data_IF_884322311715
#
_entry.id   IF_884322311715
#
_cell.length_a   1.000
_cell.length_b   1.000
_cell.length_c   1.000
_cell.angle_alpha   90.00
_cell.angle_beta   90.00
_cell.angle_gamma   90.00
#
_symmetry.space_group_name_H-M   'P 1'
#
loop_
_entity.id
_entity.type
_entity.pdbx_description
1 polymer ?
#
# COMPACT_ATOMS: atom_id res chain seq x y z
N UNK A 1 -4.67 -0.21 -5.46
CA UNK A 1 -4.46 -0.03 -6.77
C UNK A 1 -5.28 0.15 -7.53
N UNK A 2 -6.21 -0.57 -7.62
CA UNK A 2 -7.76 -0.42 -9.04
C UNK A 2 -8.00 0.95 -8.88
N UNK A 3 -8.11 1.83 -7.45
CA UNK A 3 -8.08 3.56 -7.64
C UNK A 3 -7.32 4.23 -8.12
N UNK A 4 -6.35 4.05 -8.08
CA UNK A 4 -5.16 4.64 -8.48
C UNK A 4 -4.86 4.55 -9.89
N UNK A 5 -5.38 2.88 -10.49
CA UNK A 5 -5.04 2.81 -12.01
C UNK A 5 -6.22 3.80 -12.71
N UNK A 6 -7.52 3.66 -12.16
CA UNK A 6 -8.83 4.13 -12.66
C UNK A 6 -8.44 5.52 -12.62
N UNK A 7 -7.71 6.41 -11.62
CA UNK A 7 -8.09 7.86 -11.56
C UNK A 7 -6.94 8.43 -12.30
N UNK A 8 -5.48 7.31 -12.82
CA UNK A 8 -4.82 7.77 -13.78
C UNK A 8 -4.90 7.62 -15.49
N UNK A 9 -5.95 6.64 -15.90
CA UNK A 9 -7.29 6.40 -16.75
C UNK A 9 -7.70 7.67 -16.85
N UNK A 10 -8.44 7.90 -15.88
CA UNK A 10 -9.39 9.15 -16.09
C UNK A 10 -8.73 10.06 -16.07
N UNK A 11 -7.96 10.72 -15.78
CA UNK A 11 -6.83 11.78 -15.67
C UNK A 11 -6.30 12.23 -17.19
N UNK A 12 -5.44 10.88 -18.12
CA UNK A 12 -5.26 11.15 -19.07
C UNK A 12 -6.28 11.60 -20.10
N UNK A 13 -7.99 10.78 -19.99
CA UNK A 13 -8.79 10.91 -20.72
C UNK A 13 -9.45 12.47 -20.69
N UNK A 14 -9.27 13.23 -19.82
CA UNK A 14 -9.74 14.42 -19.40
C UNK A 14 -9.07 15.36 -19.55
N UNK A 15 -7.59 15.09 -19.44
CA UNK A 15 -6.15 16.26 -19.36
C UNK A 15 -6.58 16.70 -20.94
N UNK A 16 -5.65 18.32 -21.05
CA UNK A 16 -6.05 19.02 -22.17
C UNK A 16 -4.43 18.70 -22.94
N UNK A 17 -3.77 18.02 -22.31
CA UNK A 17 -2.46 17.65 -22.40
C UNK A 17 -1.91 16.07 -22.78
N UNK A 18 -2.84 15.27 -23.13
CA UNK A 18 -2.57 13.99 -23.30
C UNK A 18 -1.29 13.75 -23.82
N UNK A 19 -0.59 14.49 -24.51
CA UNK A 19 0.63 14.11 -24.84
C UNK A 19 1.91 14.00 -23.83
N UNK A 20 1.89 14.50 -22.81
CA UNK A 20 2.64 14.57 -21.60
C UNK A 20 2.74 13.27 -20.80
N UNK A 21 1.61 12.24 -20.85
CA UNK A 21 1.80 11.61 -20.05
C UNK A 21 2.36 10.27 -20.62
N UNK A 22 3.70 9.55 -19.90
CA UNK A 22 4.30 8.79 -19.95
C UNK A 22 5.39 8.98 -21.22
N UNK A 23 5.69 10.24 -21.61
CA UNK A 23 6.82 11.10 -22.31
C UNK A 23 7.85 11.92 -21.62
N UNK A 24 7.14 13.30 -21.54
CA UNK A 24 7.91 14.60 -20.42
C UNK A 24 7.50 14.28 -18.99
N UNK A 25 6.08 13.51 -18.38
CA UNK A 25 5.68 13.38 -17.73
C UNK A 25 4.89 14.47 -17.25
N UNK A 26 3.52 14.44 -16.99
CA UNK A 26 2.03 14.90 -16.70
C UNK A 26 1.81 15.19 -14.54
N UNK A 27 1.44 16.75 -14.52
CA UNK A 27 1.45 16.59 -12.76
C UNK A 27 0.14 15.86 -12.81
N UNK A 28 -0.35 16.14 -13.44
CA UNK A 28 -2.11 15.52 -13.20
C UNK A 28 -2.17 14.04 -13.18
N UNK A 29 -0.95 13.42 -13.78
CA UNK A 29 -0.49 11.81 -13.92
C UNK A 29 0.08 11.16 -12.94
N UNK A 30 0.25 12.18 -11.96
CA UNK A 30 0.50 11.54 -10.44
C UNK A 30 -0.15 12.36 -9.67
N UNK A 31 -0.46 13.52 -9.25
CA UNK A 31 -1.37 14.03 -8.30
C UNK A 31 -2.91 13.33 -7.95
N UNK A 32 -3.38 13.10 -9.08
CA UNK A 32 -4.35 12.57 -9.08
C UNK A 32 -4.94 10.92 -8.36
N UNK A 33 -3.78 9.92 -9.37
CA UNK A 33 -3.50 8.90 -8.68
C UNK A 33 -3.00 8.05 -7.46
N UNK A 34 -1.73 9.38 -7.01
CA UNK A 34 -1.64 9.51 -5.70
C UNK A 34 -3.08 10.29 -4.71
N UNK A 35 -3.69 10.76 -5.01
CA UNK A 35 -4.71 11.51 -4.21
C UNK A 35 -5.90 10.11 -3.81
N UNK A 36 -5.78 9.57 -5.00
CA UNK A 36 -6.78 8.18 -4.84
C UNK A 36 -6.20 7.21 -3.95
N UNK A 37 -5.11 6.98 -4.29
CA UNK A 37 -4.38 6.15 -3.36
C UNK A 37 -4.43 6.31 -2.20
N UNK A 38 -4.32 7.52 -1.74
CA UNK A 38 -4.26 8.00 -0.29
C UNK A 38 -5.93 7.98 0.39
N UNK A 39 -6.58 8.46 -0.76
CA UNK A 39 -8.19 8.14 -0.05
C UNK A 39 -8.78 6.71 -0.15
N UNK A 40 -8.24 6.08 -1.39
CA UNK A 40 -8.37 4.44 -0.90
C UNK A 40 -8.05 3.73 0.49
N UNK A 41 -6.48 3.97 1.00
CA UNK A 41 -5.97 3.80 1.83
C UNK A 41 -6.59 4.66 3.49
N UNK A 42 -7.51 5.68 3.38
CA UNK A 42 -8.05 6.01 4.16
C UNK A 42 -9.14 5.08 4.12
N UNK A 43 -10.09 5.10 3.69
CA UNK A 43 -11.54 4.22 3.11
C UNK A 43 -11.18 3.09 3.76
N UNK A 44 -10.33 2.30 3.39
CA UNK A 44 -10.05 0.68 3.76
C UNK A 44 -10.20 1.06 5.42
N UNK A 45 -10.11 1.57 6.62
CA UNK A 45 -10.33 2.00 7.34
C UNK A 45 -12.11 2.12 7.86
N UNK A 46 -13.05 2.35 7.35
CA UNK A 46 -14.28 2.84 7.81
C UNK A 46 -15.13 1.79 7.60
N UNK A 47 -15.02 0.34 6.99
CA UNK A 47 -15.58 -1.06 7.16
C UNK A 47 -14.68 -2.00 8.42
N UNK A 48 -13.27 -1.72 8.42
CA UNK A 48 -12.86 -2.39 9.09
C UNK A 48 -13.18 -2.18 10.93
N UNK A 49 -13.33 -0.37 11.04
CA UNK A 49 -13.45 0.47 12.24
C UNK A 49 -15.23 -0.12 12.51
N UNK A 50 -16.13 -0.12 11.62
CA UNK A 50 -17.20 -0.27 11.67
C UNK A 50 -18.06 -1.72 11.90
N UNK A 51 -17.40 -2.78 10.97
CA UNK A 51 -17.90 -4.02 10.50
C UNK A 51 -16.70 -5.25 11.36
N UNK A 52 -15.94 -4.38 11.81
CA UNK A 52 -14.85 -5.57 11.80
C UNK A 52 -14.02 -6.36 11.01
N UNK A 53 -14.31 -6.33 9.65
CA UNK A 53 -14.25 -6.79 8.68
C UNK A 53 -12.94 -6.25 7.66
N UNK A 54 -11.74 -6.93 7.49
CA UNK A 54 -10.38 -6.21 6.85
C UNK A 54 -10.93 -6.40 5.43
N UNK A 55 -10.75 -5.05 4.54
CA UNK A 55 -10.94 -5.35 2.78
C UNK A 55 -9.45 -5.33 2.20
N UNK A 56 -8.43 -5.16 3.28
CA UNK A 56 -7.06 -5.14 2.58
C UNK A 56 -6.13 -6.13 3.32
N UNK A 57 -5.26 -6.72 3.03
CA UNK A 57 -3.95 -7.15 3.87
C UNK A 57 -3.94 -6.14 5.08
N UNK A 58 -3.17 -4.53 4.69
CA UNK A 58 -2.63 -3.78 5.99
C UNK A 58 -3.93 -3.61 6.85
N UNK A 59 -5.18 -3.90 6.31
CA UNK A 59 -6.56 -3.77 7.36
C UNK A 59 -6.27 -5.08 8.39
N UNK A 60 -6.31 -6.27 7.96
CA UNK A 60 -5.74 -7.16 8.37
C UNK A 60 -4.93 -7.28 9.59
N UNK A 61 -3.77 -6.99 9.16
CA UNK A 61 -2.61 -6.68 10.36
C UNK A 61 -2.95 -5.32 11.45
N UNK A 62 -3.65 -4.35 10.66
CA UNK A 62 -3.90 -3.64 11.83
C UNK A 62 -5.07 -4.02 12.67
N UNK A 63 -6.35 -5.03 12.09
CA UNK A 63 -7.24 -5.69 12.81
C UNK A 63 -6.61 -6.45 14.46
N UNK A 64 -5.79 -7.21 13.51
CA UNK A 64 -4.74 -8.05 14.67
C UNK A 64 -4.03 -7.09 15.38
N UNK A 65 -3.73 -6.01 15.35
CA UNK A 65 -3.14 -5.19 16.39
C UNK A 65 -3.90 -4.69 16.96
N UNK A 66 -5.41 -4.19 16.66
CA UNK A 66 -6.22 -3.98 17.98
C UNK A 66 -6.66 -4.80 18.37
N UNK A 67 -7.07 -6.23 18.21
CA UNK A 67 -7.37 -7.34 18.83
C UNK A 67 -6.06 -7.55 20.23
N UNK A 68 -4.96 -7.42 19.75
CA UNK A 68 -3.50 -7.74 20.24
C UNK A 68 -3.69 -6.76 21.76
N UNK A 69 -4.59 -5.91 21.62
CA UNK A 69 -4.54 -4.77 22.34
C UNK A 69 -5.96 -4.52 23.31
N UNK A 70 -6.43 -5.83 22.61
CA UNK A 70 -7.88 -6.30 23.77
C UNK A 70 -8.99 -5.09 22.87
N UNK A 71 -8.65 -4.50 21.80
CA UNK A 71 -9.46 -3.76 20.88
C UNK A 71 -10.60 -4.25 19.70
N UNK A 72 -11.57 -4.79 20.01
CA UNK A 72 -12.55 -5.72 19.04
C UNK A 72 -13.19 -4.30 18.39
N UNK A 73 -13.03 -4.41 17.05
CA UNK A 73 -13.37 -3.30 16.10
C UNK A 73 -14.94 -4.05 15.46
N UNK A 74 -16.19 -3.22 15.45
CA UNK A 74 -17.14 -3.19 15.12
C UNK A 74 -17.90 -2.10 15.52
N UNK A 75 -19.13 -2.17 15.26
CA UNK A 75 -20.46 -0.81 15.29
C UNK A 75 -20.19 -0.47 16.76
N UNK A 76 -20.12 -1.47 17.77
CA UNK A 76 -20.00 -0.92 19.06
C UNK A 76 -18.76 -0.06 19.62
N UNK A 77 -17.85 -0.55 19.01
CA UNK A 77 -16.36 0.53 19.13
C UNK A 77 -16.49 2.02 19.05
N UNK A 78 -17.44 2.69 17.94
CA UNK A 78 -17.84 3.85 17.85
C UNK A 78 -18.33 4.47 19.24
N UNK A 79 -19.50 3.22 19.46
CA UNK A 79 -20.10 4.32 20.53
C UNK A 79 -19.12 3.73 22.55
N UNK A 80 -18.73 2.85 22.29
CA UNK A 80 -17.63 2.09 23.37
C UNK A 80 -16.20 3.13 24.08
N UNK A 81 -15.80 3.58 22.59
CA UNK A 81 -14.88 4.18 22.68
C UNK A 81 -14.29 4.68 21.41
N UNK A 82 -15.33 5.54 21.47
CA UNK A 82 -15.14 6.83 20.72
C UNK A 82 -14.33 8.05 20.59
N UNK A 83 -13.42 8.39 21.78
CA UNK A 83 -12.67 9.08 21.70
C UNK A 83 -11.42 8.74 21.16
N UNK A 84 -10.68 7.37 21.25
CA UNK A 84 -10.15 6.46 19.79
C UNK A 84 -10.63 6.54 19.23
N UNK A 85 -11.71 6.08 18.61
CA UNK A 85 -12.38 6.52 16.62
C UNK A 85 -12.07 7.99 16.34
N UNK A 86 -11.94 9.17 17.12
CA UNK A 86 -12.15 10.34 17.10
C UNK A 86 -10.48 10.63 16.70
N UNK A 87 -10.10 10.33 17.97
CA UNK A 87 -8.51 10.16 17.98
C UNK A 87 -7.86 9.95 16.61
N UNK A 88 -8.04 8.48 16.24
CA UNK A 88 -7.77 7.95 14.89
C UNK A 88 -7.84 8.66 13.77
N UNK A 89 -8.80 9.44 13.63
CA UNK A 89 -9.72 10.46 12.97
C UNK A 89 -8.37 11.20 12.69
N UNK A 90 -8.75 12.25 13.66
CA UNK A 90 -7.68 13.53 13.77
C UNK A 90 -6.35 13.17 13.39
N UNK A 91 -5.68 12.05 13.94
CA UNK A 91 -4.62 11.78 13.82
C UNK A 91 -4.27 11.05 12.02
N UNK A 92 -5.44 10.51 11.36
CA UNK A 92 -4.95 10.43 9.70
C UNK A 92 -4.85 11.98 8.93
N UNK A 93 -5.44 13.28 9.57
CA UNK A 93 -5.61 14.76 9.33
C UNK A 93 -3.81 15.07 9.61
N UNK A 94 -3.47 14.72 10.81
CA UNK A 94 -1.87 14.92 11.33
C UNK A 94 -0.87 14.12 10.38
N UNK A 95 -1.40 13.26 10.10
CA UNK A 95 -0.32 12.25 9.48
C UNK A 95 -0.55 12.58 8.44
N UNK A 96 -1.28 13.01 7.19
CA UNK A 96 -1.01 13.65 6.07
C UNK A 96 -0.44 14.67 6.03
N UNK A 97 -0.12 15.61 6.92
CA UNK A 97 0.42 17.13 6.90
C UNK A 97 1.54 16.19 7.35
N UNK A 98 1.60 15.86 8.26
CA UNK A 98 3.46 14.27 8.20
C UNK A 98 3.87 14.29 7.21
N UNK A 99 2.84 13.40 6.13
CA UNK A 99 3.54 12.61 5.27
C UNK A 99 4.13 13.57 4.14
N UNK A 100 3.36 15.01 3.91
CA UNK A 100 3.62 15.68 3.21
C UNK A 100 5.17 16.40 3.55
N UNK A 101 5.47 16.81 4.94
CA UNK A 101 6.32 17.04 4.71
C UNK A 101 7.73 16.29 5.48
N UNK A 102 7.49 15.14 5.24
CA UNK A 102 8.57 13.71 5.21
C UNK A 102 8.72 13.50 3.57
N UNK A 103 7.92 13.87 2.91
CA UNK A 103 7.95 13.06 1.09
C UNK A 103 7.92 14.11 0.87
N UNK A 104 8.11 15.55 0.86
CA UNK A 104 8.86 17.01 0.04
C UNK A 104 10.62 17.03 0.14
N UNK A 105 11.13 16.64 1.42
CA UNK A 105 12.47 16.70 1.05
C UNK A 105 13.07 14.79 0.94
N UNK A 106 12.16 13.84 1.14
CA UNK A 106 12.67 12.19 0.74
C UNK A 106 12.56 12.13 -0.66
N UNK A 107 12.36 13.19 -1.12
CA UNK A 107 11.58 12.50 -3.12
C UNK A 107 12.82 12.60 -3.82
N UNK A 108 13.98 13.20 -3.56
CA UNK A 108 15.47 13.01 -4.25
C UNK A 108 16.19 12.00 -3.69
N UNK A 109 15.81 11.32 -2.55
CA UNK A 109 16.24 9.70 -2.19
C UNK A 109 15.30 8.90 -3.44
N UNK A 110 13.76 9.08 -3.37
CA UNK A 110 12.99 8.09 -4.11
C UNK A 110 13.39 7.94 -5.39
N UNK A 111 13.59 9.15 -6.07
CA UNK A 111 13.85 9.40 -7.84
C UNK A 111 15.71 8.36 -7.50
N UNK A 112 16.40 8.77 -6.57
CA UNK A 112 17.60 7.90 -7.21
C UNK A 112 17.40 6.15 -6.67
N UNK A 113 16.32 6.21 -6.03
CA UNK A 113 15.96 4.39 -5.70
C UNK A 113 15.78 3.84 -7.44
N UNK A 114 14.78 4.70 -7.78
CA UNK A 114 14.53 4.95 -9.48
C UNK A 114 15.60 3.75 -10.13
N UNK A 115 16.91 4.57 -9.83
CA UNK A 115 17.56 4.32 -10.96
C UNK A 115 18.53 3.08 -10.58
N UNK A 116 18.08 2.54 -9.00
CA UNK A 116 19.02 1.64 -8.99
C UNK A 116 18.82 0.18 -10.00
N UNK A 117 19.54 -0.61 -10.65
CA UNK A 117 19.28 -1.80 -11.55
C UNK A 117 18.44 -2.80 -11.01
N UNK A 118 17.71 -2.97 -11.45
CA UNK A 118 16.27 -4.03 -11.25
C UNK A 118 16.47 -5.33 -10.90
N UNK A 119 17.95 -5.84 -11.03
CA UNK A 119 18.18 -6.98 -10.37
C UNK A 119 18.93 -6.62 -8.42
N UNK A 120 19.68 -5.66 -8.39
CA UNK A 120 20.23 -5.44 -7.19
C UNK A 120 18.90 -4.83 -6.37
N UNK A 121 17.88 -4.16 -6.74
CA UNK A 121 16.63 -3.78 -6.23
C UNK A 121 15.59 -4.76 -6.03
N UNK A 122 15.50 -6.15 -6.32
CA UNK A 122 15.37 -7.06 -6.07
C UNK A 122 15.92 -8.04 -5.36
N UNK A 123 17.22 -7.92 -5.38
CA UNK A 123 17.52 -8.61 -3.83
C UNK A 123 17.37 -7.82 -2.69
N UNK A 124 17.62 -6.49 -2.49
CA UNK A 124 17.52 -5.85 -1.79
C UNK A 124 16.24 -6.23 -1.13
N UNK A 125 14.71 -6.23 -1.87
CA UNK A 125 13.60 -6.29 -1.64
C UNK A 125 13.53 -8.09 -0.64
N UNK A 126 14.50 -8.76 -1.59
CA UNK A 126 14.04 -10.20 -0.82
C UNK A 126 14.66 -10.33 0.29
N UNK A 127 15.72 -9.61 0.48
CA UNK A 127 16.36 -9.57 1.87
C UNK A 127 15.38 -8.84 2.98
N UNK A 128 15.16 -7.67 2.53
CA UNK A 128 13.96 -7.03 3.40
C UNK A 128 12.21 -7.49 3.56
N UNK A 129 12.37 -8.37 2.69
CA UNK A 129 11.07 -9.76 2.71
C UNK A 129 11.17 -10.66 3.72
N UNK A 130 12.51 -11.16 3.32
CA UNK A 130 13.20 -12.35 4.46
C UNK A 130 13.13 -12.11 6.00
N UNK A 131 13.47 -10.52 6.03
CA UNK A 131 13.76 -10.36 7.37
C UNK A 131 12.53 -10.40 7.88
N UNK A 132 11.80 -9.36 7.48
CA UNK A 132 10.16 -9.02 7.80
C UNK A 132 9.38 -10.11 8.04
N UNK A 133 9.46 -11.23 7.63
CA UNK A 133 8.34 -12.30 7.58
C UNK A 133 8.98 -13.13 9.00
N UNK A 134 10.71 -13.15 8.97
CA UNK A 134 11.14 -14.02 10.01
C UNK A 134 10.88 -13.18 11.36
N UNK A 135 10.93 -11.92 11.45
CA UNK A 135 10.99 -10.84 12.63
C UNK A 135 9.53 -11.32 13.21
N UNK A 136 8.49 -11.45 12.21
CA UNK A 136 6.88 -11.34 13.21
C UNK A 136 6.67 -12.52 13.34
N UNK A 137 6.43 -14.10 12.64
CA UNK A 137 6.06 -15.08 12.42
C UNK A 137 7.48 -15.76 13.43
N UNK A 138 8.31 -15.37 13.56
CA UNK A 138 9.74 -16.44 14.17
C UNK A 138 9.57 -18.10 13.34
N UNK A 139 8.63 -18.06 12.08
CA UNK A 139 8.47 -19.92 11.58
C UNK A 139 9.27 -19.73 10.34
N UNK A 140 10.02 -20.85 10.78
CA UNK A 140 10.71 -21.23 8.71
C UNK A 140 9.57 -21.56 7.89
N UNK A 141 8.34 -22.68 8.27
CA UNK A 141 7.09 -22.73 7.26
C UNK A 141 7.22 -20.94 6.50
N UNK A 142 6.89 -20.45 7.38
CA UNK A 142 6.74 -18.47 6.38
C UNK A 142 7.77 -18.78 5.57
N UNK A 143 9.06 -18.94 6.12
CA UNK A 143 10.15 -18.76 5.08
C UNK A 143 9.91 -19.40 3.46
N UNK A 144 9.51 -20.67 3.54
CA UNK A 144 9.37 -21.98 3.17
C UNK A 144 8.79 -21.18 1.72
N UNK A 145 7.54 -20.83 2.25
CA UNK A 145 5.98 -20.25 1.55
C UNK A 145 6.80 -18.93 0.77
N UNK A 146 7.32 -17.98 1.88
CA UNK A 146 7.96 -16.42 0.69
C UNK A 146 8.61 -17.05 -0.34
N UNK A 147 9.64 -17.82 0.63
CA UNK A 147 10.57 -18.10 -1.24
C UNK A 147 10.27 -18.96 -2.24
N UNK A 148 9.04 -20.09 -1.99
CA UNK A 148 8.10 -21.08 -3.07
C UNK A 148 7.29 -19.65 -3.45
N UNK A 149 6.37 -19.14 -3.27
CA UNK A 149 5.50 -17.93 -3.82
C UNK A 149 6.75 -16.86 -4.66
N UNK A 150 7.62 -16.39 -4.11
CA UNK A 150 8.72 -15.61 -4.89
C UNK A 150 9.33 -16.18 -6.16
N UNK A 151 10.18 -17.69 -6.16
CA UNK A 151 10.13 -18.27 -7.25
C UNK A 151 9.07 -18.52 -8.03
N UNK A 152 8.24 -18.72 -7.88
CA UNK A 152 6.76 -19.03 -8.61
C UNK A 152 6.48 -17.55 -9.29
N UNK A 153 6.07 -16.52 -8.36
CA UNK A 153 6.33 -15.15 -8.92
C UNK A 153 7.47 -14.80 -10.17
N UNK A 154 8.60 -15.58 -9.56
CA UNK A 154 9.97 -15.14 -10.78
C UNK A 154 9.73 -15.71 -12.00
N UNK A 155 9.67 -17.22 -11.87
CA UNK A 155 8.76 -17.73 -13.04
C UNK A 155 7.82 -17.44 -14.70
N UNK A 156 6.97 -16.70 -13.38
CA UNK A 156 5.39 -16.14 -13.95
C UNK A 156 6.37 -15.22 -15.11
N UNK A 157 7.08 -14.15 -14.38
CA UNK A 157 7.48 -12.93 -14.35
C UNK A 157 8.52 -13.77 -16.08
N UNK A 158 9.43 -14.48 -15.67
CA UNK A 158 10.23 -14.87 -17.14
C UNK A 158 9.75 -15.15 -17.99
N UNK A 159 8.47 -16.17 -17.65
CA UNK A 159 7.50 -16.32 -19.16
C UNK A 159 6.70 -15.45 -18.99
N UNK A 160 6.66 -14.43 -19.09
CA UNK A 160 5.66 -13.09 -19.63
C UNK A 160 4.38 -13.72 -19.30
N UNK A 161 4.23 -14.38 -17.82
CA UNK A 161 2.64 -14.23 -17.38
C UNK A 161 2.77 -13.18 -16.86
N UNK A 162 1.26 -12.24 -16.85
CA UNK A 162 1.24 -11.19 -16.39
C UNK A 162 0.80 -11.78 -14.77
N UNK A 163 1.55 -11.27 -14.13
CA UNK A 163 1.94 -11.45 -12.62
C UNK A 163 0.76 -11.02 -11.40
N UNK A 164 0.74 -9.29 -12.40
CA UNK A 164 -0.28 -8.36 -11.48
C UNK A 164 -1.51 -8.98 -11.52
N UNK A 165 -2.47 -9.77 -12.71
CA UNK A 165 -3.86 -10.17 -11.93
C UNK A 165 -3.86 -11.84 -11.40
N UNK A 166 -2.71 -12.91 -11.29
CA UNK A 166 -1.87 -13.49 -10.61
C UNK A 166 -2.01 -13.33 -8.95
N UNK A 167 -1.34 -11.80 -8.45
CA UNK A 167 -1.48 -11.50 -6.90
C UNK A 167 -3.03 -11.10 -6.63
N UNK A 168 -3.77 -10.46 -7.82
CA UNK A 168 -4.96 -9.78 -7.34
C UNK A 168 -6.11 -10.32 -7.46
N UNK A 169 -6.24 -11.47 -8.35
CA UNK A 169 -6.89 -13.19 -8.39
C UNK A 169 -7.33 -14.28 -6.93
#
# INVERSE_FOLDING_TARGET
EIPTFLSYAIEKKLSKHKQEFGTVGAIEGVAGPEAANNASAAGVLVPMLTLGLPTSATAAIMLSAFQSYGINPGPLLLTTQGDLVWGLIASLFIANVILVILNLPLIGLWVRLLKIPAPQLYAGILVFATVGTYGISQSPIDLVILYLLGAAGFLMRRFDFPTAPVIIG
#
